data_IF_244366031406
#
_entry.id   IF_244366031406
#
_cell.length_a   1.000
_cell.length_b   1.000
_cell.length_c   1.000
_cell.angle_alpha   90.00
_cell.angle_beta   90.00
_cell.angle_gamma   90.00
#
_symmetry.space_group_name_H-M   'P 1'
#
loop_
_entity.id
_entity.type
_entity.pdbx_description
1 polymer ?
#
# COMPACT_ATOMS: atom_id res chain seq x y z
N UNK A 1 -23.24 -29.65 10.11
CA UNK A 1 -23.47 -28.29 10.14
C UNK A 1 -23.86 -28.25 8.11
N UNK A 2 -24.80 -27.47 8.37
CA UNK A 2 -25.44 -27.79 6.47
C UNK A 2 -24.64 -26.81 5.92
N UNK A 3 -24.29 -26.19 4.72
CA UNK A 3 -23.63 -25.39 4.42
C UNK A 3 -24.71 -23.74 3.95
N UNK A 4 -25.86 -24.00 3.92
CA UNK A 4 -26.45 -22.59 4.44
C UNK A 4 -26.23 -22.56 5.77
N UNK A 5 -25.65 -22.51 6.50
CA UNK A 5 -25.33 -22.05 7.97
C UNK A 5 -23.90 -21.66 7.56
N UNK A 6 -23.14 -22.24 7.08
CA UNK A 6 -21.67 -21.61 6.67
C UNK A 6 -21.74 -20.67 6.26
N UNK A 7 -22.93 -20.28 4.97
CA UNK A 7 -22.93 -19.00 3.95
C UNK A 7 -23.24 -18.38 5.06
N UNK A 8 -24.48 -18.27 5.97
CA UNK A 8 -25.18 -17.26 6.63
C UNK A 8 -24.10 -16.73 7.71
N UNK A 9 -23.18 -17.33 8.37
CA UNK A 9 -22.38 -17.08 9.64
C UNK A 9 -20.77 -16.10 8.89
N UNK A 10 -20.77 -16.70 7.07
CA UNK A 10 -19.87 -15.75 6.83
C UNK A 10 -20.02 -14.57 6.37
N UNK A 11 -21.42 -13.72 5.99
CA UNK A 11 -22.13 -12.77 5.87
C UNK A 11 -22.21 -12.03 6.69
N UNK A 12 -22.44 -12.41 7.84
CA UNK A 12 -22.79 -11.69 9.58
C UNK A 12 -21.26 -11.52 10.08
N UNK A 13 -20.22 -12.12 9.44
CA UNK A 13 -18.85 -11.68 9.68
C UNK A 13 -18.17 -10.78 8.88
N UNK A 14 -18.52 -10.76 7.43
CA UNK A 14 -17.82 -9.76 6.81
C UNK A 14 -18.43 -8.64 7.23
N UNK A 15 -20.00 -8.43 7.71
CA UNK A 15 -20.51 -7.33 7.98
C UNK A 15 -20.55 -7.01 9.49
N UNK A 16 -20.25 -7.60 10.13
CA UNK A 16 -19.07 -7.09 11.63
C UNK A 16 -18.15 -6.51 11.07
N UNK A 17 -17.09 -6.96 10.24
CA UNK A 17 -16.05 -6.33 9.76
C UNK A 17 -15.64 -5.21 9.34
N UNK A 18 -15.90 -5.11 8.40
CA UNK A 18 -16.69 -3.90 7.69
C UNK A 18 -17.04 -2.52 8.67
N UNK A 19 -17.97 -2.97 9.52
CA UNK A 19 -18.49 -2.00 10.31
C UNK A 19 -17.54 -1.77 11.38
N UNK A 20 -16.59 -2.92 11.92
CA UNK A 20 -15.63 -2.36 12.96
C UNK A 20 -14.89 -1.73 12.13
N UNK A 21 -14.10 -2.29 10.83
CA UNK A 21 -12.83 -1.35 10.28
C UNK A 21 -13.47 -0.50 10.07
N UNK A 22 -14.46 0.26 9.59
CA UNK A 22 -15.20 1.75 9.10
C UNK A 22 -15.21 2.61 10.76
N UNK A 23 -15.23 1.78 12.32
CA UNK A 23 -15.13 2.82 13.22
C UNK A 23 -13.63 2.83 14.07
N UNK A 24 -12.78 2.02 13.12
CA UNK A 24 -11.39 2.38 13.73
C UNK A 24 -11.07 3.36 12.95
N UNK A 25 -11.20 3.31 11.63
CA UNK A 25 -10.66 4.32 10.47
C UNK A 25 -11.15 5.55 10.67
N UNK A 26 -12.12 6.05 11.39
CA UNK A 26 -12.57 7.05 12.34
C UNK A 26 -12.50 7.57 13.35
N UNK A 27 -11.69 6.28 14.28
CA UNK A 27 -10.97 6.69 15.92
C UNK A 27 -9.75 7.47 15.40
N UNK A 28 -8.64 6.78 14.05
CA UNK A 28 -7.56 7.36 14.00
C UNK A 28 -7.47 8.54 13.41
N UNK A 29 -6.14 8.77 13.63
CA UNK A 29 -6.22 11.10 13.16
C UNK A 29 -5.61 10.64 11.77
N UNK A 30 -6.93 11.69 10.86
CA UNK A 30 -5.94 11.78 9.93
C UNK A 30 -5.28 12.49 9.78
N UNK A 31 -4.10 12.10 8.83
CA UNK A 31 -2.95 12.98 8.92
C UNK A 31 -2.38 14.34 8.47
N UNK A 32 -2.33 15.28 8.64
CA UNK A 32 -2.20 16.69 8.52
C UNK A 32 -1.23 17.25 6.83
N UNK A 33 -1.85 17.92 6.26
CA UNK A 33 -1.13 18.09 5.19
C UNK A 33 0.01 18.27 4.99
N UNK A 34 1.19 18.82 6.36
CA UNK A 34 2.49 19.37 6.75
C UNK A 34 3.01 17.53 6.68
N UNK A 35 2.36 16.56 7.23
CA UNK A 35 3.09 15.37 7.71
C UNK A 35 3.09 14.88 6.55
N UNK A 36 1.92 14.76 5.72
CA UNK A 36 1.69 14.22 4.73
C UNK A 36 2.74 14.84 3.44
N UNK A 37 2.98 15.78 3.75
CA UNK A 37 3.98 16.57 2.42
C UNK A 37 5.35 16.21 2.66
N UNK A 38 5.67 16.17 4.30
CA UNK A 38 7.22 15.94 4.87
C UNK A 38 7.38 14.71 4.54
N UNK A 39 6.77 13.63 4.70
CA UNK A 39 6.87 12.10 4.09
C UNK A 39 6.58 12.21 2.74
N UNK A 40 5.83 12.69 2.06
CA UNK A 40 6.12 12.53 0.37
C UNK A 40 7.36 13.05 0.14
N UNK A 41 8.07 14.15 0.67
CA UNK A 41 9.26 14.71 -0.20
C UNK A 41 10.58 13.49 0.19
N UNK A 42 10.74 12.93 1.33
CA UNK A 42 11.39 12.00 1.70
C UNK A 42 11.37 10.80 1.22
N UNK A 43 9.76 9.81 1.37
CA UNK A 43 10.19 8.64 0.36
C UNK A 43 9.70 9.27 -1.38
N UNK A 44 9.45 10.29 -1.88
CA UNK A 44 9.61 11.07 -3.33
C UNK A 44 11.41 10.93 -3.63
N UNK A 45 12.12 11.20 -2.85
CA UNK A 45 13.56 11.70 -3.16
C UNK A 45 14.42 9.59 -2.82
N UNK A 46 13.47 8.85 -2.20
CA UNK A 46 14.08 7.37 -1.91
C UNK A 46 13.80 6.64 -3.13
N UNK A 47 12.64 6.69 -3.73
CA UNK A 47 12.51 6.23 -5.10
C UNK A 47 12.95 6.89 -6.08
N UNK A 48 13.61 8.18 -6.41
CA UNK A 48 13.82 8.56 -6.88
C UNK A 48 15.40 8.12 -7.15
N UNK A 49 15.51 8.00 -6.19
CA UNK A 49 17.11 7.98 -6.29
C UNK A 49 17.68 6.22 -6.14
N UNK A 50 16.57 5.18 -5.88
CA UNK A 50 16.71 3.49 -5.83
C UNK A 50 16.66 3.19 -7.41
N UNK A 51 15.31 4.13 -7.80
CA UNK A 51 15.22 4.06 -9.43
C UNK A 51 15.77 4.50 -10.17
N UNK A 52 16.88 5.37 -10.15
CA UNK A 52 17.89 5.79 -11.11
C UNK A 52 19.18 4.82 -11.04
N UNK A 53 19.42 4.58 -9.70
CA UNK A 53 20.94 3.82 -9.28
C UNK A 53 19.91 2.16 -10.20
N UNK A 54 18.72 1.76 -9.84
CA UNK A 54 19.07 0.76 -10.63
C UNK A 54 18.95 0.88 -12.32
N UNK A 55 17.92 2.25 -12.88
CA UNK A 55 17.86 2.73 -14.61
C UNK A 55 19.55 2.82 -14.70
N UNK A 56 20.55 3.13 -13.97
CA UNK A 56 21.96 3.59 -13.84
C UNK A 56 22.37 2.16 -14.49
N UNK A 57 22.47 0.98 -13.36
CA UNK A 57 23.02 -0.46 -13.59
C UNK A 57 22.33 -1.26 -15.17
N UNK A 58 21.33 -1.35 -15.35
CA UNK A 58 20.47 -1.32 -16.40
C UNK A 58 20.63 -0.86 -17.66
N UNK A 59 20.85 0.53 -17.64
CA UNK A 59 21.42 1.35 -18.88
C UNK A 59 23.10 0.70 -19.06
N UNK A 60 23.96 0.56 -18.40
CA UNK A 60 25.29 0.27 -18.33
C UNK A 60 25.24 -1.19 -18.83
N UNK A 61 24.54 -2.29 -18.48
CA UNK A 61 24.36 -3.43 -18.87
C UNK A 61 23.88 -3.56 -20.33
N UNK A 62 22.73 -2.91 -20.48
CA UNK A 62 22.26 -2.68 -21.52
C UNK A 62 23.35 -2.56 -22.63
N UNK A 63 24.22 -1.02 -22.59
CA UNK A 63 25.53 -0.88 -23.48
C UNK A 63 26.31 -1.57 -23.40
N UNK A 64 26.73 -1.98 -22.24
CA UNK A 64 27.53 -3.99 -22.52
C UNK A 64 27.62 -4.81 -23.76
N UNK A 65 26.00 -4.95 -23.41
CA UNK A 65 25.48 -6.17 -24.57
C UNK A 65 25.22 -5.91 -25.38
N UNK A 66 24.69 -4.41 -25.90
CA UNK A 66 24.61 -4.28 -27.25
C UNK A 66 26.07 -3.95 -28.14
N UNK A 67 27.26 -3.40 -27.54
CA UNK A 67 28.06 -3.33 -28.13
C UNK A 67 28.75 -5.02 -27.95
#
# INVERSE_FOLDING_TARGET
MDIKERITKFQEFIKYWIKETGRILRLTRKPKRSEFDEVTRITGLGILLFGFVGFVIFFITHLIKMS
#
